data_IF_626058663183
#
_entry.id   IF_626058663183
#
_cell.length_a   1.000
_cell.length_b   1.000
_cell.length_c   1.000
_cell.angle_alpha   90.00
_cell.angle_beta   90.00
_cell.angle_gamma   90.00
#
_symmetry.space_group_name_H-M   'P 1'
#
loop_
_entity.id
_entity.type
_entity.pdbx_description
1 polymer ?
#
# COMPACT_ATOMS: atom_id res chain seq x y z
N UNK A 1 -84.20 5.56 -21.64
CA UNK A 1 -83.44 5.86 -20.54
C UNK A 1 -83.20 5.31 -19.07
N UNK A 2 -81.83 4.89 -19.42
CA UNK A 2 -81.06 4.59 -18.00
C UNK A 2 -79.69 4.21 -18.53
N UNK A 3 -79.09 5.47 -17.63
CA UNK A 3 -77.78 5.85 -17.90
C UNK A 3 -76.24 4.50 -17.76
N UNK A 4 -75.11 4.49 -17.86
CA UNK A 4 -74.22 3.67 -17.36
C UNK A 4 -72.98 4.48 -17.21
N UNK A 5 -72.89 4.47 -15.83
CA UNK A 5 -72.25 5.36 -15.20
C UNK A 5 -70.33 4.27 -15.44
N UNK A 6 -69.45 5.17 -15.81
CA UNK A 6 -68.22 4.89 -15.83
C UNK A 6 -67.27 5.02 -14.55
N UNK A 7 -66.87 4.36 -13.65
CA UNK A 7 -65.92 4.49 -12.85
C UNK A 7 -64.73 4.35 -13.44
N UNK A 8 -63.77 5.31 -13.16
CA UNK A 8 -62.07 5.49 -13.72
C UNK A 8 -61.76 5.00 -12.16
N UNK A 9 -60.47 4.64 -11.91
CA UNK A 9 -59.41 4.49 -11.14
C UNK A 9 -59.04 5.41 -10.55
N UNK A 10 -58.75 6.24 -9.57
CA UNK A 10 -57.36 6.98 -9.44
C UNK A 10 -56.17 6.66 -8.86
N UNK A 11 -55.45 6.18 -9.88
CA UNK A 11 -54.47 5.96 -9.78
C UNK A 11 -53.37 7.06 -8.86
N UNK A 12 -52.78 6.84 -7.81
CA UNK A 12 -52.02 7.29 -6.77
C UNK A 12 -50.38 8.01 -7.72
N UNK A 13 -50.72 9.46 -7.81
CA UNK A 13 -49.92 10.03 -8.51
C UNK A 13 -48.48 10.82 -7.84
N UNK A 14 -48.42 10.16 -6.42
CA UNK A 14 -47.51 10.44 -5.31
C UNK A 14 -46.41 9.61 -5.53
N UNK A 15 -46.23 8.69 -5.84
CA UNK A 15 -45.19 7.59 -5.95
C UNK A 15 -43.86 7.59 -6.85
N UNK A 16 -43.47 8.56 -7.81
CA UNK A 16 -42.41 8.85 -8.83
C UNK A 16 -41.49 9.76 -8.52
N UNK A 17 -42.25 10.71 -7.47
CA UNK A 17 -40.95 12.28 -7.17
C UNK A 17 -40.23 11.57 -6.48
N UNK A 18 -40.42 11.14 -5.05
CA UNK A 18 -40.43 10.84 -4.10
C UNK A 18 -39.20 9.58 -4.39
N UNK A 19 -39.85 8.59 -4.75
CA UNK A 19 -38.51 7.70 -5.38
C UNK A 19 -37.39 8.20 -5.95
N UNK A 20 -37.70 9.13 -6.86
CA UNK A 20 -36.52 9.57 -7.69
C UNK A 20 -35.81 10.45 -6.56
N UNK A 21 -36.66 11.36 -6.00
CA UNK A 21 -35.57 11.84 -4.70
C UNK A 21 -34.55 11.08 -3.77
N UNK A 22 -35.69 10.10 -3.27
CA UNK A 22 -34.22 8.78 -2.60
C UNK A 22 -33.42 8.19 -3.44
N UNK A 23 -33.55 7.80 -5.00
CA UNK A 23 -32.48 7.52 -5.51
C UNK A 23 -31.43 8.73 -6.01
N UNK A 24 -31.86 9.81 -6.07
CA UNK A 24 -30.44 10.96 -6.19
C UNK A 24 -30.07 11.18 -4.93
N UNK A 25 -30.19 11.22 -4.13
CA UNK A 25 -29.87 11.11 -2.76
C UNK A 25 -29.03 10.25 -2.06
N UNK A 26 -29.48 8.98 -2.25
CA UNK A 26 -28.34 7.88 -2.02
C UNK A 26 -27.39 7.98 -3.11
N UNK A 27 -27.37 8.37 -3.81
CA UNK A 27 -26.54 8.34 -5.49
C UNK A 27 -25.47 9.29 -4.73
N UNK A 28 -25.69 10.31 -4.40
CA UNK A 28 -24.99 11.02 -3.81
C UNK A 28 -24.71 10.95 -2.71
N UNK A 29 -24.86 10.08 -1.40
CA UNK A 29 -24.23 9.95 -0.53
C UNK A 29 -23.21 8.98 -1.05
N UNK A 30 -23.62 7.68 -1.90
CA UNK A 30 -22.63 6.80 -2.39
C UNK A 30 -21.50 7.72 -2.72
N UNK A 31 -21.49 8.68 -3.66
CA UNK A 31 -20.51 9.55 -4.44
C UNK A 31 -19.59 10.25 -3.18
N UNK A 32 -20.46 10.47 -2.09
CA UNK A 32 -19.68 11.35 -1.16
C UNK A 32 -19.02 10.40 -0.10
N UNK A 33 -19.53 8.76 -0.13
CA UNK A 33 -18.69 8.50 0.82
C UNK A 33 -17.31 7.71 0.04
N UNK A 34 -17.58 7.66 -1.33
CA UNK A 34 -16.80 7.16 -2.20
C UNK A 34 -15.24 8.57 -2.60
N UNK A 35 -16.02 9.58 -2.06
CA UNK A 35 -14.86 11.07 -2.57
C UNK A 35 -14.09 10.82 -1.28
N UNK A 36 -14.65 10.76 0.02
CA UNK A 36 -13.92 11.57 1.88
C UNK A 36 -13.11 9.73 1.63
N UNK A 37 -13.71 8.73 0.86
CA UNK A 37 -12.61 7.70 1.12
C UNK A 37 -11.31 7.57 0.37
N UNK A 38 -11.15 7.91 -0.84
CA UNK A 38 -10.52 8.41 -1.72
C UNK A 38 -9.57 9.50 -1.55
N UNK A 39 -10.04 10.50 -0.61
CA UNK A 39 -9.24 11.89 -0.20
C UNK A 39 -8.27 11.02 1.49
N UNK A 40 -9.19 10.33 2.02
CA UNK A 40 -8.55 9.72 3.35
C UNK A 40 -7.18 8.50 2.86
N UNK A 41 -7.58 8.71 1.47
CA UNK A 41 -5.91 7.21 0.45
C UNK A 41 -5.06 8.10 0.71
N UNK A 42 -5.23 9.09 -0.10
CA UNK A 42 -4.16 10.00 -0.88
C UNK A 42 -3.75 10.85 0.67
N UNK A 43 -4.42 11.34 1.35
CA UNK A 43 -3.35 11.77 2.59
C UNK A 43 -2.94 10.78 3.58
N UNK A 44 -3.35 9.61 3.80
CA UNK A 44 -2.36 8.50 4.14
C UNK A 44 -1.24 7.72 3.23
N UNK A 45 -1.17 8.07 2.02
CA UNK A 45 -0.33 7.93 1.59
C UNK A 45 0.98 8.85 1.26
N UNK A 46 0.22 10.14 1.07
CA UNK A 46 1.01 11.16 1.33
C UNK A 46 2.05 11.21 2.69
N UNK A 47 0.95 10.94 3.87
CA UNK A 47 1.49 10.96 5.00
C UNK A 47 2.95 9.62 5.66
N UNK A 48 2.76 8.63 5.29
CA UNK A 48 3.23 7.27 5.12
C UNK A 48 4.64 7.77 4.08
N UNK A 49 4.18 8.16 2.47
CA UNK A 49 5.54 8.81 2.42
C UNK A 49 6.42 9.57 2.56
N UNK A 50 5.99 10.70 3.68
CA UNK A 50 6.60 11.55 4.37
C UNK A 50 7.47 10.85 5.62
N UNK A 51 6.94 10.14 6.12
CA UNK A 51 7.20 9.28 6.83
C UNK A 51 8.89 8.29 6.82
N UNK A 52 8.49 7.71 5.48
CA UNK A 52 9.56 7.05 4.99
C UNK A 52 10.57 7.54 4.38
N UNK A 53 10.56 8.81 4.02
CA UNK A 53 11.57 10.16 3.84
C UNK A 53 12.17 9.95 4.85
N UNK A 54 11.56 10.14 6.01
CA UNK A 54 11.76 11.07 7.36
C UNK A 54 12.69 10.35 7.57
N UNK A 55 12.28 8.74 7.60
CA UNK A 55 13.24 7.42 8.18
C UNK A 55 14.41 7.45 7.22
N UNK A 56 14.04 7.47 6.45
CA UNK A 56 15.57 7.22 5.29
C UNK A 56 16.43 8.73 5.41
N UNK A 57 16.35 10.01 6.17
CA UNK A 57 16.88 10.96 6.09
C UNK A 57 17.64 10.48 7.56
N UNK A 58 17.14 10.12 8.50
CA UNK A 58 17.31 9.81 9.79
C UNK A 58 18.46 8.62 9.76
N UNK A 59 18.07 7.72 9.12
CA UNK A 59 18.96 6.54 8.62
C UNK A 59 20.29 6.79 7.92
N UNK A 60 20.00 7.53 6.85
CA UNK A 60 21.61 7.97 6.30
C UNK A 60 22.43 9.12 6.88
N UNK A 61 21.87 10.02 7.93
CA UNK A 61 22.59 10.52 9.22
C UNK A 61 23.48 9.64 9.93
N UNK A 62 22.46 8.54 10.78
CA UNK A 62 23.17 7.52 11.57
C UNK A 62 24.14 6.31 10.17
N UNK A 63 24.18 6.21 9.41
CA UNK A 63 25.11 5.23 8.68
C UNK A 63 26.25 5.87 8.20
N UNK A 64 26.25 7.32 7.89
CA UNK A 64 27.44 7.85 7.00
C UNK A 64 27.30 8.12 5.48
N UNK A 65 26.22 7.35 4.89
CA UNK A 65 25.78 7.88 3.88
C UNK A 65 24.41 7.50 2.86
N UNK A 66 24.11 7.91 2.29
CA UNK A 66 22.91 8.02 1.23
C UNK A 66 22.57 6.87 0.20
N UNK A 67 21.41 6.71 -0.45
CA UNK A 67 21.12 5.77 -1.47
C UNK A 67 21.06 6.43 -2.67
N UNK A 68 21.34 5.75 -3.80
CA UNK A 68 21.06 6.15 -5.35
C UNK A 68 20.55 5.17 -5.72
N UNK A 69 19.40 5.23 -6.36
CA UNK A 69 18.92 4.54 -7.39
C UNK A 69 19.35 3.62 -8.26
N UNK A 70 19.41 2.23 -8.91
CA UNK A 70 20.16 1.76 -9.27
C UNK A 70 19.86 0.35 -10.12
N UNK A 71 20.16 0.06 -11.03
CA UNK A 71 19.37 -1.29 -11.93
C UNK A 71 20.09 -2.32 -11.77
N UNK A 72 21.35 -2.29 -10.71
CA UNK A 72 22.19 -2.94 -10.44
C UNK A 72 22.53 -3.14 -9.21
N UNK A 73 21.29 -2.94 -8.15
CA UNK A 73 21.64 -3.29 -7.07
C UNK A 73 21.69 -4.42 -6.34
N UNK A 74 22.40 -4.70 -5.35
CA UNK A 74 22.68 -5.71 -4.93
C UNK A 74 20.87 -6.75 -4.60
N UNK A 75 21.47 -8.06 -4.71
CA UNK A 75 20.01 -9.15 -5.30
C UNK A 75 20.31 -10.26 -4.33
N UNK A 76 21.63 -10.23 -3.33
CA UNK A 76 21.61 -11.55 -2.48
C UNK A 76 22.42 -11.12 -1.85
N UNK A 77 22.14 -11.43 -0.12
CA UNK A 77 22.38 -11.31 1.08
C UNK A 77 24.03 -10.51 1.08
N UNK A 78 24.63 -11.48 0.64
CA UNK A 78 26.40 -11.21 1.00
C UNK A 78 26.44 -9.97 -0.11
N UNK A 79 26.05 -9.68 -1.19
CA UNK A 79 26.65 -8.83 -1.84
C UNK A 79 25.90 -7.70 -1.45
N UNK A 80 24.72 -7.37 -0.69
CA UNK A 80 24.31 -6.52 0.24
C UNK A 80 25.04 -6.25 1.38
N UNK A 81 25.75 -6.87 2.21
CA UNK A 81 26.25 -6.60 3.15
C UNK A 81 27.59 -5.91 2.79
N UNK A 82 28.64 -6.71 1.77
CA UNK A 82 29.56 -5.82 1.25
C UNK A 82 29.50 -4.03 0.32
N UNK A 83 28.13 -4.09 0.07
CA UNK A 83 27.50 -2.71 -0.46
C UNK A 83 27.33 -1.78 0.65
N UNK A 84 26.72 -2.29 1.67
CA UNK A 84 26.58 -1.45 2.79
C UNK A 84 28.33 -1.00 3.56
N UNK A 85 29.21 -2.12 3.65
CA UNK A 85 30.44 -1.77 4.17
C UNK A 85 30.86 -1.06 3.18
N UNK A 86 31.45 -0.89 2.22
CA UNK A 86 32.04 -0.25 1.27
C UNK A 86 31.19 1.02 1.56
N UNK A 87 30.02 1.21 1.43
CA UNK A 87 29.44 2.94 1.05
C UNK A 87 29.91 3.23 2.82
N UNK A 88 29.81 2.13 3.95
CA UNK A 88 30.23 3.08 5.06
C UNK A 88 32.15 3.48 5.46
N UNK A 89 32.47 2.99 4.47
CA UNK A 89 34.20 3.01 4.09
C UNK A 89 34.25 4.59 3.49
N UNK A 90 33.56 4.28 2.18
CA UNK A 90 34.03 5.18 1.18
C UNK A 90 33.06 6.84 1.38
N UNK A 91 32.23 6.78 2.18
CA UNK A 91 30.73 7.58 1.53
C UNK A 91 30.11 7.65 0.48
N UNK A 92 30.13 6.57 -0.21
CA UNK A 92 29.54 6.59 -1.73
C UNK A 92 27.98 6.13 -1.23
N UNK A 93 26.74 6.89 -1.74
CA UNK A 93 25.59 6.34 -1.97
C UNK A 93 25.73 4.45 -1.78
N UNK A 94 24.44 4.10 -1.36
CA UNK A 94 24.18 2.65 -1.66
C UNK A 94 23.30 2.48 -2.44
N UNK A 95 23.50 1.50 -3.89
CA UNK A 95 22.58 1.15 -4.87
C UNK A 95 21.81 0.01 -4.32
N UNK A 96 21.18 1.05 -4.35
CA UNK A 96 18.80 0.56 -4.19
C UNK A 96 18.30 0.65 -5.78
N UNK A 97 17.41 -0.71 -5.52
CA UNK A 97 16.92 -1.35 -6.77
C UNK A 97 15.83 -0.16 -7.68
N UNK A 98 16.25 0.21 -8.65
CA UNK A 98 15.11 0.92 -9.18
C UNK A 98 14.23 0.60 -10.29
N UNK A 99 14.06 -1.00 -10.23
CA UNK A 99 13.29 -1.99 -10.78
C UNK A 99 11.78 -1.80 -9.73
N UNK A 100 10.69 -1.62 -10.91
CA UNK A 100 9.29 -1.98 -9.92
C UNK A 100 9.10 -1.27 -9.21
N UNK A 101 9.87 0.15 -8.91
CA UNK A 101 9.28 1.31 -8.22
C UNK A 101 7.85 2.26 -8.81
N UNK A 102 7.63 2.28 -9.80
CA UNK A 102 6.50 3.03 -10.40
C UNK A 102 4.92 3.22 -9.75
N UNK A 103 4.84 1.54 -9.41
CA UNK A 103 3.20 1.46 -9.14
C UNK A 103 2.93 0.70 -7.70
N UNK A 104 4.02 1.93 -7.01
CA UNK A 104 3.84 1.32 -5.63
C UNK A 104 2.85 2.12 -4.63
N UNK A 105 2.58 1.99 -3.41
CA UNK A 105 1.34 2.52 -2.71
C UNK A 105 2.00 4.07 -1.88
N UNK A 106 3.42 4.24 -2.50
CA UNK A 106 3.77 5.47 -1.63
C UNK A 106 3.54 6.63 -2.99
N UNK A 107 3.69 8.12 -2.98
CA UNK A 107 3.58 8.75 -3.77
C UNK A 107 4.39 8.95 -5.21
N UNK A 108 5.66 8.56 -4.95
CA UNK A 108 6.69 8.71 -5.69
C UNK A 108 7.32 7.95 -5.88
N UNK A 109 8.50 7.56 -6.81
CA UNK A 109 9.17 6.92 -7.00
C UNK A 109 10.68 7.23 -5.89
N UNK A 110 10.94 8.51 -6.07
CA UNK A 110 11.66 8.58 -4.68
C UNK A 110 11.34 8.30 -3.30
N UNK A 111 9.97 8.55 -2.73
CA UNK A 111 9.96 7.29 -1.51
C UNK A 111 10.09 6.07 -1.46
N UNK A 112 10.02 5.93 -2.79
CA UNK A 112 10.11 3.94 -2.92
C UNK A 112 11.69 4.12 -2.67
N UNK A 113 12.69 4.58 -3.36
CA UNK A 113 14.31 4.55 -3.66
C UNK A 113 14.36 4.47 -1.95
N UNK A 114 13.54 5.87 -0.95
CA UNK A 114 14.13 6.02 0.30
C UNK A 114 13.66 4.66 1.05
N UNK A 115 12.18 4.11 0.79
CA UNK A 115 11.74 3.01 1.50
C UNK A 115 13.10 1.73 1.47
N UNK A 116 13.53 1.53 0.27
CA UNK A 116 14.09 0.51 0.06
C UNK A 116 15.75 0.69 0.76
N UNK A 117 16.70 1.64 0.60
CA UNK A 117 17.48 2.31 1.78
C UNK A 117 16.88 1.66 2.90
N UNK A 118 15.95 2.20 3.76
CA UNK A 118 15.83 2.16 4.97
C UNK A 118 15.72 0.29 5.08
N UNK A 119 15.08 0.22 4.09
CA UNK A 119 14.47 -1.62 4.45
C UNK A 119 16.38 -2.40 4.28
N UNK A 120 16.95 -2.39 2.73
CA UNK A 120 18.35 -2.93 2.65
C UNK A 120 19.11 -2.82 4.23
N UNK A 121 19.22 -1.34 4.63
CA UNK A 121 20.22 -0.90 5.71
C UNK A 121 19.68 -2.21 7.08
N UNK A 122 18.02 -1.71 7.12
CA UNK A 122 17.94 -2.33 8.56
C UNK A 122 18.22 -4.30 8.49
N UNK A 123 17.76 -4.52 6.97
CA UNK A 123 18.46 -5.98 6.89
C UNK A 123 19.40 -6.51 7.29
N UNK A 124 20.51 -5.33 7.03
CA UNK A 124 22.29 -5.51 7.30
C UNK A 124 22.36 -5.48 8.86
N UNK A 125 21.80 -4.37 9.34
CA UNK A 125 21.74 -4.05 10.65
C UNK A 125 21.60 -5.42 11.62
N UNK A 126 20.12 -6.25 11.32
CA UNK A 126 19.17 -7.06 11.63
C UNK A 126 19.91 -8.86 11.70
N UNK A 127 20.67 -9.13 10.40
CA UNK A 127 21.35 -9.92 10.11
C UNK A 127 20.55 -10.83 9.55
N UNK A 128 19.44 -10.31 8.71
CA UNK A 128 18.09 -11.08 7.91
C UNK A 128 18.62 -10.93 6.75
N UNK A 129 18.57 -12.65 6.02
CA UNK A 129 18.47 -12.59 4.86
C UNK A 129 17.62 -12.82 4.16
N UNK A 130 17.59 -12.83 2.67
CA UNK A 130 16.90 -12.30 1.77
C UNK A 130 15.69 -14.05 1.80
N UNK A 131 15.81 -14.64 2.84
CA UNK A 131 15.27 -16.44 2.80
C UNK A 131 13.43 -15.04 3.76
N UNK A 132 12.33 -16.29 3.32
CA UNK A 132 11.22 -16.29 3.89
C UNK A 132 10.92 -16.00 5.11
N UNK A 133 11.42 -16.72 5.76
CA UNK A 133 11.39 -16.43 7.28
C UNK A 133 11.89 -14.61 7.73
N UNK A 134 12.92 -14.36 7.17
CA UNK A 134 13.45 -13.09 7.24
C UNK A 134 13.04 -11.88 7.03
N UNK A 135 12.50 -12.35 5.83
CA UNK A 135 11.35 -11.26 5.06
C UNK A 135 10.53 -11.18 5.83
N UNK A 136 9.83 -12.15 6.40
CA UNK A 136 8.20 -11.83 7.33
C UNK A 136 8.98 -10.73 8.32
N UNK A 137 9.80 -11.60 9.11
CA UNK A 137 10.34 -10.79 10.97
C UNK A 137 11.49 -9.51 10.09
N UNK A 138 11.62 -9.43 9.18
CA UNK A 138 12.16 -7.68 8.97
C UNK A 138 10.35 -7.19 8.59
N UNK A 139 9.61 -7.23 7.66
CA UNK A 139 8.33 -6.81 7.24
C UNK A 139 7.27 -6.86 9.15
N UNK A 140 7.57 -7.77 10.42
CA UNK A 140 6.76 -7.34 11.18
C UNK A 140 7.87 -6.06 12.03
N UNK A 141 8.94 -5.97 12.12
CA UNK A 141 10.26 -4.98 12.71
C UNK A 141 9.51 -3.82 12.18
N UNK A 142 9.53 -3.50 10.86
CA UNK A 142 8.99 -2.15 10.05
C UNK A 142 7.56 -1.72 10.59
N UNK A 143 6.81 -2.56 10.85
CA UNK A 143 5.45 -2.30 11.50
C UNK A 143 5.58 -1.65 13.01
N UNK A 144 6.45 -2.35 13.63
CA UNK A 144 6.74 -2.08 15.01
C UNK A 144 7.49 -0.62 15.35
N UNK A 145 8.15 -0.66 14.02
CA UNK A 145 8.77 1.23 14.11
C UNK A 145 7.81 2.12 13.93
N UNK A 146 6.88 2.10 12.50
CA UNK A 146 5.78 2.38 12.45
C UNK A 146 4.88 3.02 13.53
N UNK A 147 4.67 1.65 13.96
CA UNK A 147 3.74 2.12 15.31
C UNK A 147 4.32 3.04 16.33
N UNK A 148 5.82 2.73 16.57
CA UNK A 148 6.74 3.56 17.83
C UNK A 148 6.11 4.90 17.08
N UNK A 149 6.24 5.10 15.67
CA UNK A 149 6.15 7.00 15.21
C UNK A 149 4.96 7.84 15.04
N UNK A 150 3.87 6.58 15.86
CA UNK A 150 2.56 6.89 15.90
C UNK A 150 1.16 6.75 14.96
N UNK A 151 1.85 5.70 14.08
CA UNK A 151 0.83 4.54 13.00
C UNK A 151 0.14 3.47 13.48
N UNK A 152 -0.70 3.57 14.53
CA UNK A 152 -1.45 2.39 15.15
C UNK A 152 -2.01 1.27 13.83
N UNK A 153 -2.36 -0.27 14.27
CA UNK A 153 -2.95 -1.09 13.46
C UNK A 153 -4.03 -0.34 13.59
N UNK A 154 -4.65 -0.26 12.42
CA UNK A 154 -5.53 0.04 12.13
C UNK A 154 -6.21 1.32 11.37
N UNK A 155 -5.09 2.54 11.16
CA UNK A 155 -4.74 3.43 10.39
C UNK A 155 -4.72 2.81 9.13
N UNK A 156 -4.99 3.90 7.60
CA UNK A 156 -4.63 3.38 7.06
C UNK A 156 -3.22 3.44 6.24
N UNK A 157 -1.89 4.23 6.56
CA UNK A 157 -1.00 4.01 6.54
C UNK A 157 -0.18 2.86 7.72
N UNK A 158 -0.47 2.28 8.36
CA UNK A 158 -0.18 0.86 8.64
C UNK A 158 -0.44 0.07 7.60
N UNK A 159 -1.76 0.00 7.55
CA UNK A 159 -2.63 -1.31 6.58
C UNK A 159 -1.72 -1.22 5.37
N UNK A 160 -1.07 0.46 4.32
CA UNK A 160 -0.88 0.44 3.59
C UNK A 160 0.79 0.07 4.03
N UNK A 161 1.34 0.23 4.69
CA UNK A 161 2.72 -0.54 5.26
C UNK A 161 2.79 -2.06 5.31
N UNK A 162 2.35 -2.29 6.10
CA UNK A 162 1.54 -3.94 5.90
C UNK A 162 1.29 -4.59 4.80
N UNK A 163 0.48 -3.91 4.10
CA UNK A 163 0.38 -4.75 2.26
C UNK A 163 1.59 -4.38 1.90
N UNK A 164 2.16 -3.51 1.81
CA UNK A 164 3.63 -3.52 0.79
C UNK A 164 5.08 -4.47 1.67
N UNK A 165 5.04 -4.52 2.72
CA UNK A 165 5.82 -5.57 3.16
C UNK A 165 5.59 -6.95 3.95
N UNK A 166 4.95 -6.87 4.74
CA UNK A 166 3.90 -8.41 4.99
C UNK A 166 3.01 -9.31 3.82
N UNK A 167 2.36 -8.33 3.58
CA UNK A 167 1.27 -8.85 1.93
C UNK A 167 2.27 -9.56 1.06
N UNK A 168 3.35 -8.76 0.89
CA UNK A 168 4.12 -8.96 -0.54
C UNK A 168 4.69 -10.62 -0.39
N UNK A 169 5.19 -10.52 1.14
CA UNK A 169 6.33 -11.83 1.37
C UNK A 169 4.75 -13.15 1.65
N UNK A 170 3.91 -12.79 2.03
CA UNK A 170 2.94 -14.05 1.61
C UNK A 170 3.03 -14.27 0.74
N UNK A 171 2.28 -13.37 -0.48
CA UNK A 171 2.16 -13.67 -2.03
C UNK A 171 3.28 -14.59 -2.47
N UNK A 172 4.65 -14.11 -2.23
CA UNK A 172 5.83 -14.75 -2.71
C UNK A 172 5.52 -15.86 -2.29
N UNK A 173 5.26 -16.30 -0.26
CA UNK A 173 5.75 -17.85 0.07
C UNK A 173 4.10 -18.39 -0.71
N UNK A 174 3.13 -18.45 -1.04
CA UNK A 174 2.77 -19.11 -1.66
C UNK A 174 2.79 -19.11 -3.09
N UNK A 175 2.59 -17.95 -4.05
CA UNK A 175 2.96 -17.81 -5.20
C UNK A 175 3.90 -18.02 -6.07
N UNK A 176 4.85 -17.74 -5.24
CA UNK A 176 6.32 -17.71 -5.74
C UNK A 176 6.74 -16.18 -6.71
N UNK A 177 6.14 -15.43 -5.99
CA UNK A 177 5.95 -13.88 -7.14
C UNK A 177 5.78 -12.78 -6.19
N UNK A 178 6.49 -11.24 -6.67
CA UNK A 178 5.71 -10.34 -6.23
C UNK A 178 4.63 -10.01 -6.70
N UNK A 179 3.33 -9.16 -6.04
CA UNK A 179 2.51 -8.52 -6.41
C UNK A 179 2.65 -7.95 -7.98
N UNK A 180 2.00 -7.81 -8.96
CA UNK A 180 2.09 -7.57 -10.56
C UNK A 180 1.96 -5.90 -10.00
N UNK A 181 1.01 -5.43 -9.72
CA UNK A 181 0.63 -4.28 -9.39
C UNK A 181 0.53 -3.67 -7.90
N UNK A 182 1.76 -3.27 -7.18
CA UNK A 182 1.98 -3.57 -6.06
C UNK A 182 0.95 -2.19 -5.44
N UNK A 183 0.94 -0.94 -5.64
CA UNK A 183 0.04 -0.29 -5.95
C UNK A 183 -1.66 -0.89 -5.53
N UNK A 184 -2.02 -1.29 -6.76
CA UNK A 184 -3.72 -2.17 -6.89
C UNK A 184 -3.34 -3.02 -5.66
N UNK A 185 -2.57 -4.16 -5.20
CA UNK A 185 -2.40 -4.72 -4.25
C UNK A 185 -2.76 -4.52 -3.06
N UNK A 186 -1.96 -3.25 -2.30
CA UNK A 186 -2.13 -2.38 -1.24
C UNK A 186 -3.68 -1.95 -1.55
N UNK A 187 -4.39 -1.31 -2.19
CA UNK A 187 -5.53 -0.97 -2.42
C UNK A 187 -6.66 -1.93 -2.17
N UNK A 188 -6.19 -3.13 -2.85
CA UNK A 188 -7.66 -4.06 -3.14
C UNK A 188 -7.18 -4.40 -1.36
N UNK A 189 -6.30 -4.58 -0.92
CA UNK A 189 -6.12 -5.27 1.06
C UNK A 189 -6.54 -4.02 1.68
N UNK A 190 -6.67 -2.76 1.14
CA UNK A 190 -7.52 -1.89 2.43
C UNK A 190 -8.91 -2.02 1.83
N UNK A 191 -9.14 -1.86 0.48
CA UNK A 191 -10.92 -2.37 -0.09
C UNK A 191 -10.95 -3.34 0.68
N UNK A 192 -10.94 -4.95 0.53
CA UNK A 192 -11.46 -6.09 1.10
C UNK A 192 -11.08 -6.88 2.08
N UNK A 193 -10.11 -5.54 2.79
CA UNK A 193 -9.37 -6.77 3.94
C UNK A 193 -8.15 -7.27 3.56
N UNK A 194 -6.85 -7.31 4.38
CA UNK A 194 -5.74 -7.46 4.35
C UNK A 194 -5.40 -9.02 3.68
N UNK A 195 -6.62 -10.03 4.31
CA UNK A 195 -6.51 -11.53 3.77
C UNK A 195 -6.98 -11.49 2.81
N UNK A 196 -8.01 -10.95 2.54
CA UNK A 196 -9.19 -10.89 1.02
C UNK A 196 -8.33 -10.16 0.11
N UNK A 197 -7.55 -9.36 0.24
CA UNK A 197 -6.45 -8.50 -0.81
C UNK A 197 -5.47 -9.58 -1.14
N UNK A 198 -4.64 -10.06 -0.24
CA UNK A 198 -4.32 -11.44 -0.51
C UNK A 198 -4.63 -12.30 -1.46
N UNK A 199 -5.49 -13.07 -1.24
CA UNK A 199 -6.45 -14.31 -1.88
C UNK A 199 -6.77 -13.67 -3.09
N UNK A 200 -7.38 -12.73 -3.53
CA UNK A 200 -7.47 -11.99 -4.65
C UNK A 200 -5.98 -12.00 -5.77
N UNK A 201 -5.12 -11.21 -5.07
CA UNK A 201 -3.78 -11.38 -5.86
C UNK A 201 -3.61 -11.92 -6.37
N UNK A 202 -3.22 -13.52 -5.39
CA UNK A 202 -2.75 -14.80 -5.80
C UNK A 202 -3.40 -15.48 -6.91
N UNK A 203 -5.43 -14.97 -6.99
CA UNK A 203 -5.95 -15.66 -7.85
C UNK A 203 -6.09 -14.83 -9.16
N UNK A 204 -4.93 -13.92 -9.19
CA UNK A 204 -5.47 -12.97 -10.35
C UNK A 204 -4.42 -13.84 -11.89
N UNK A 205 -3.75 -14.75 -11.24
CA UNK A 205 -2.52 -15.59 -12.53
C UNK A 205 -3.09 -16.71 -12.35
N UNK A 206 -4.02 -17.39 -11.47
CA UNK A 206 -4.34 -18.50 -11.89
C UNK A 206 -5.38 -19.04 -12.85
N UNK A 207 -6.18 -17.74 -13.68
CA UNK A 207 -7.09 -17.73 -14.72
C UNK A 207 -6.08 -17.86 -15.99
#
# INVERSE_FOLDING_TARGET
MSTSSKTTPVGSWLDRRDLVAEQATAAAADRRVDYVLSSEIDDARARLSAWVVERAEATAKRVGFRWAPSAHAPSVYADLCMAVFASSVVGHPLAVSSQHSDAVVLISPEANHAWRFVHDVARVERNLTFSLPDEFALALWHLEELEHDGFSPGTLEYDFLKADTLGQVIVNAVARRFPEDQARFALDCQQFGFEQGILREIRRKSS
#
